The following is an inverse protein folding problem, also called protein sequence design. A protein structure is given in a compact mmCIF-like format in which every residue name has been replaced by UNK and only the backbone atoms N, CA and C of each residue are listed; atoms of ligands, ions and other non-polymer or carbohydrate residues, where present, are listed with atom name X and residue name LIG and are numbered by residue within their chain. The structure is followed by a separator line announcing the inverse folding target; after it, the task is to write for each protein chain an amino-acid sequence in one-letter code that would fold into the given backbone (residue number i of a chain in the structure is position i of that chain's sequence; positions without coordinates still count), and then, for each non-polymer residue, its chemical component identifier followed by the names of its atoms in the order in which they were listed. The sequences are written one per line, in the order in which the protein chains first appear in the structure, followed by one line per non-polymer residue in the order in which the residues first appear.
data_IF_543277327442
#
_entry.id   IF_543277327442
#
_cell.length_a   1.000
_cell.length_b   1.000
_cell.length_c   1.000
_cell.angle_alpha   90.00
_cell.angle_beta   90.00
_cell.angle_gamma   90.00
#
_symmetry.space_group_name_H-M   'P 1'
#
loop_
_entity.id
_entity.type
_entity.pdbx_description
1 polymer ?
#
# COMPACT_ATOMS: atom_id res chain seq x y z
N UNK A 1 -57.11 24.67 -35.88
CA UNK A 1 -56.70 23.35 -35.36
C UNK A 1 -55.25 22.81 -35.58
N UNK A 2 -54.79 22.89 -36.92
CA UNK A 2 -52.91 22.39 -37.03
C UNK A 2 -52.01 22.97 -36.56
N UNK A 3 -52.15 24.58 -36.00
CA UNK A 3 -51.44 25.05 -35.36
C UNK A 3 -51.33 24.65 -33.42
N UNK A 4 -52.61 24.27 -33.30
CA UNK A 4 -52.30 23.86 -31.54
C UNK A 4 -52.00 22.81 -31.28
N UNK A 5 -51.51 21.67 -32.32
CA UNK A 5 -51.17 19.91 -32.59
C UNK A 5 -49.53 20.26 -32.62
N UNK A 6 -48.95 21.49 -33.11
CA UNK A 6 -48.02 21.51 -33.37
C UNK A 6 -46.91 22.10 -31.80
N UNK A 7 -47.63 22.27 -31.03
CA UNK A 7 -47.00 22.90 -29.64
C UNK A 7 -47.36 21.75 -29.17
N UNK A 8 -48.03 20.72 -29.03
CA UNK A 8 -48.10 19.49 -27.84
C UNK A 8 -46.95 18.57 -28.40
N UNK A 9 -46.66 18.51 -29.98
CA UNK A 9 -46.12 17.59 -30.26
C UNK A 9 -44.52 17.87 -29.84
N UNK A 10 -44.33 19.63 -29.75
CA UNK A 10 -43.17 19.68 -29.35
C UNK A 10 -42.75 19.53 -27.77
N UNK A 11 -44.13 19.70 -26.22
CA UNK A 11 -43.33 19.48 -25.55
C UNK A 11 -43.56 18.02 -25.43
N UNK A 12 -43.54 16.96 -25.70
CA UNK A 12 -43.21 14.86 -25.71
C UNK A 12 -42.61 14.89 -26.52
N UNK A 13 -41.18 15.89 -26.68
CA UNK A 13 -40.23 15.54 -26.83
C UNK A 13 -39.20 16.23 -25.28
N UNK A 14 -39.66 15.87 -23.92
CA UNK A 14 -38.18 16.02 -23.25
C UNK A 14 -37.78 14.97 -23.21
N UNK A 15 -36.17 14.79 -24.20
CA UNK A 15 -35.12 14.32 -23.81
C UNK A 15 -34.69 14.19 -22.47
N UNK A 16 -34.89 12.81 -22.44
CA UNK A 16 -34.09 12.16 -20.99
C UNK A 16 -32.33 12.40 -20.66
N UNK A 17 -32.05 13.67 -20.75
CA UNK A 17 -30.94 14.24 -20.53
C UNK A 17 -30.16 13.34 -19.52
N UNK A 18 -29.60 12.07 -19.64
CA UNK A 18 -29.22 11.52 -18.96
C UNK A 18 -27.69 12.36 -18.38
N UNK A 19 -27.44 12.70 -17.25
CA UNK A 19 -26.44 13.64 -16.80
C UNK A 19 -25.19 12.70 -16.96
N UNK A 20 -24.36 12.31 -17.59
CA UNK A 20 -22.89 12.00 -16.85
C UNK A 20 -22.29 12.34 -15.82
N UNK A 21 -21.45 11.01 -15.09
CA UNK A 21 -20.75 11.01 -14.01
C UNK A 21 -19.96 12.64 -13.94
N UNK A 22 -19.87 12.55 -15.14
CA UNK A 22 -18.98 14.05 -15.38
C UNK A 22 -18.67 14.46 -16.98
N UNK A 23 -19.19 15.47 -17.73
CA UNK A 23 -18.67 15.88 -18.70
C UNK A 23 -16.95 16.13 -19.30
N UNK A 24 -16.58 15.33 -20.37
CA UNK A 24 -15.24 15.08 -20.75
C UNK A 24 -15.27 16.21 -21.95
N UNK A 25 -14.25 17.20 -21.47
CA UNK A 25 -13.94 18.40 -22.06
C UNK A 25 -11.95 18.26 -22.65
N UNK A 26 -11.50 17.34 -22.24
CA UNK A 26 -10.32 17.08 -22.50
C UNK A 26 -10.39 15.85 -22.92
N UNK A 27 -9.31 15.17 -23.03
CA UNK A 27 -8.26 13.92 -24.06
C UNK A 27 -6.73 13.28 -23.12
N UNK A 28 -6.49 12.52 -23.14
CA UNK A 28 -5.38 11.53 -22.68
C UNK A 28 -4.49 11.91 -23.62
N UNK A 29 -3.71 12.59 -23.44
CA UNK A 29 -2.32 12.63 -23.94
C UNK A 29 -0.95 12.83 -23.27
N UNK A 30 0.20 12.51 -23.66
CA UNK A 30 1.26 12.36 -23.29
C UNK A 30 1.54 13.76 -22.06
N UNK A 31 1.22 14.53 -22.79
CA UNK A 31 1.19 15.90 -21.55
C UNK A 31 0.00 16.25 -20.24
N UNK A 32 -1.02 15.33 -20.30
CA UNK A 32 -1.88 14.80 -19.04
C UNK A 32 -1.81 13.77 -18.28
N UNK A 33 -0.53 12.70 -19.08
CA UNK A 33 0.16 11.77 -18.06
C UNK A 33 1.20 12.46 -17.78
N UNK A 34 2.38 13.52 -18.20
CA UNK A 34 2.79 14.29 -17.67
C UNK A 34 2.26 15.14 -16.09
N UNK A 35 1.36 15.64 -16.16
CA UNK A 35 0.54 16.45 -15.49
C UNK A 35 0.23 15.54 -14.44
N UNK A 36 -0.25 14.46 -14.80
CA UNK A 36 -0.93 13.60 -14.06
C UNK A 36 -0.04 12.94 -13.16
N UNK A 37 1.76 12.78 -13.38
CA UNK A 37 2.64 12.70 -12.48
C UNK A 37 3.36 13.52 -11.89
N UNK A 38 3.05 14.20 -11.91
CA UNK A 38 3.38 15.97 -11.39
C UNK A 38 2.41 16.15 -9.90
N UNK A 39 1.20 15.94 -10.81
CA UNK A 39 -0.05 15.74 -9.67
C UNK A 39 0.20 14.73 -8.51
N UNK A 40 0.09 13.61 -9.10
CA UNK A 40 0.34 12.93 -7.64
C UNK A 40 1.87 12.73 -6.96
N UNK A 41 3.59 13.33 -7.59
CA UNK A 41 4.52 13.74 -7.01
C UNK A 41 3.91 15.15 -5.47
N UNK A 42 3.08 15.65 -6.39
CA UNK A 42 2.84 17.49 -5.51
C UNK A 42 2.08 17.21 -4.15
N UNK A 43 0.54 16.23 -4.76
CA UNK A 43 -0.52 16.34 -4.12
C UNK A 43 -1.43 15.41 -3.45
N UNK A 44 -1.19 14.18 -3.81
CA UNK A 44 -1.04 12.84 -3.56
C UNK A 44 -0.59 12.32 -2.45
N UNK A 45 -0.87 12.69 -0.97
CA UNK A 45 -0.13 12.78 0.40
C UNK A 45 -1.11 11.89 1.38
N UNK A 46 -0.82 11.44 2.06
CA UNK A 46 -1.09 10.49 3.43
C UNK A 46 -2.44 11.35 3.93
N UNK A 47 -2.57 12.36 3.72
CA UNK A 47 -3.67 13.15 4.31
C UNK A 47 -4.74 13.68 3.47
N UNK A 48 -4.53 13.49 1.95
CA UNK A 48 -5.58 13.69 1.15
C UNK A 48 -7.08 13.03 1.45
N UNK A 49 -7.33 12.14 2.13
CA UNK A 49 -8.80 12.01 2.29
C UNK A 49 -9.04 12.27 3.67
N UNK A 50 -8.03 12.82 5.15
CA UNK A 50 -8.25 13.30 5.93
C UNK A 50 -8.71 14.65 6.11
N UNK A 51 -7.71 15.49 5.57
CA UNK A 51 -7.75 17.31 5.43
C UNK A 51 -9.42 17.56 4.84
N UNK A 52 -9.50 18.73 5.62
CA UNK A 52 -10.98 19.06 5.26
C UNK A 52 -10.80 20.38 3.95
N UNK A 53 -9.60 20.44 3.64
CA UNK A 53 -9.38 21.84 2.89
C UNK A 53 -8.49 20.92 1.72
N UNK A 54 -8.30 21.30 0.59
CA UNK A 54 -7.34 21.16 -0.63
C UNK A 54 -5.79 22.37 0.32
N UNK A 55 -4.64 22.28 -0.23
CA UNK A 55 -3.88 23.29 -0.18
C UNK A 55 -3.79 24.89 -0.75
N UNK A 56 -4.78 25.13 -1.45
CA UNK A 56 -5.27 26.38 -2.44
C UNK A 56 -6.61 26.89 -1.44
N UNK A 57 -6.46 25.75 -0.42
CA UNK A 57 -7.75 26.49 0.50
C UNK A 57 -8.91 26.31 0.22
N UNK A 58 -9.63 25.68 -0.70
CA UNK A 58 -10.66 25.07 -0.81
C UNK A 58 -11.57 24.27 0.15
N UNK A 59 -12.52 23.96 -0.01
CA UNK A 59 -13.05 22.69 0.44
C UNK A 59 -12.71 21.67 -0.10
N UNK A 60 -12.31 20.06 0.46
CA UNK A 60 -11.48 18.99 -0.45
C UNK A 60 -13.20 18.14 -0.40
N UNK A 61 -13.92 18.02 -1.70
CA UNK A 61 -14.43 17.38 -2.34
C UNK A 61 -14.71 15.69 -1.80
N UNK A 62 -13.08 15.14 -1.47
CA UNK A 62 -13.19 13.97 -1.30
C UNK A 62 -12.78 13.70 0.12
N UNK A 63 -13.12 14.81 1.24
CA UNK A 63 -12.62 14.58 2.76
C UNK A 63 -13.49 13.38 2.98
N UNK A 64 -13.51 12.94 3.84
CA UNK A 64 -13.78 11.50 4.76
C UNK A 64 -14.05 10.55 3.68
N UNK A 65 -13.59 10.05 2.51
CA UNK A 65 -13.49 8.90 1.65
C UNK A 65 -12.75 7.96 2.60
N UNK A 66 -13.33 6.54 2.77
CA UNK A 66 -12.36 5.55 3.22
C UNK A 66 -11.69 5.13 2.06
N UNK A 67 -10.53 4.09 1.68
CA UNK A 67 -10.21 3.39 0.49
C UNK A 67 -9.01 2.35 1.57
N UNK A 68 -9.33 1.35 0.15
CA UNK A 68 -8.24 -0.01 0.83
C UNK A 68 -6.85 0.24 -0.27
N UNK A 69 -6.74 -0.70 -0.77
CA UNK A 69 -4.87 -0.30 -1.61
C UNK A 69 -5.64 -0.03 -2.80
N UNK A 70 -6.44 -0.97 -3.42
CA UNK A 70 -6.67 -0.77 -4.61
C UNK A 70 -7.60 0.55 -5.48
N UNK A 71 -8.99 1.09 -4.15
CA UNK A 71 -9.25 1.78 -3.95
C UNK A 71 -8.28 2.68 -4.03
N UNK A 72 -7.29 3.13 -3.55
CA UNK A 72 -6.08 4.29 -3.32
C UNK A 72 -5.94 4.54 -4.93
N UNK A 73 -5.54 3.32 -5.74
CA UNK A 73 -5.02 3.40 -6.97
C UNK A 73 -5.98 3.57 -7.99
N UNK A 74 -7.12 3.29 -7.99
CA UNK A 74 -8.17 3.88 -8.70
C UNK A 74 -8.60 5.11 -8.42
N UNK A 75 -8.81 6.08 -7.39
CA UNK A 75 -9.47 7.23 -7.11
C UNK A 75 -8.16 8.16 -6.90
N UNK A 76 -6.70 7.80 -7.03
CA UNK A 76 -5.70 8.75 -7.67
C UNK A 76 -5.86 9.03 -9.45
N UNK A 77 -6.35 8.20 -10.21
CA UNK A 77 -6.53 8.04 -11.39
C UNK A 77 -8.48 9.03 -11.72
N UNK A 78 -8.94 8.40 -11.38
CA UNK A 78 -10.84 8.90 -11.25
C UNK A 78 -10.24 10.37 -10.85
N UNK A 79 -9.90 11.04 -9.53
CA UNK A 79 -10.21 12.06 -9.23
C UNK A 79 -9.27 13.65 -9.98
N UNK A 80 -7.87 12.96 -10.70
CA UNK A 80 -6.93 13.23 -11.68
C UNK A 80 -8.11 13.40 -13.01
N UNK A 81 -8.75 12.71 -13.38
CA UNK A 81 -9.13 12.65 -14.63
C UNK A 81 -10.56 13.43 -14.39
N UNK A 82 -11.39 13.59 -13.39
CA UNK A 82 -12.51 14.39 -13.06
C UNK A 82 -12.05 15.87 -12.87
N UNK A 83 -10.85 16.24 -12.36
CA UNK A 83 -10.10 17.90 -11.86
C UNK A 83 -10.08 18.29 -13.35
N UNK A 84 -9.40 17.34 -14.09
CA UNK A 84 -8.66 17.53 -15.25
C UNK A 84 -9.84 17.82 -16.73
N UNK A 85 -10.97 17.12 -16.44
CA UNK A 85 -12.35 17.22 -17.30
C UNK A 85 -11.75 15.88 -18.45
N UNK A 86 -11.23 15.21 -18.08
CA UNK A 86 -10.67 14.02 -19.11
C UNK A 86 -11.49 12.76 -19.06
N UNK A 87 -11.33 11.72 -19.48
CA UNK A 87 -12.43 10.33 -19.89
C UNK A 87 -12.11 9.43 -18.89
N UNK A 88 -12.05 8.56 -18.28
CA UNK A 88 -12.20 7.33 -17.34
C UNK A 88 -12.74 6.33 -17.90
N UNK A 89 -12.02 5.28 -17.99
CA UNK A 89 -12.89 4.11 -18.37
C UNK A 89 -11.94 2.86 -18.24
N UNK A 90 -12.59 1.69 -17.03
CA UNK A 90 -11.72 0.28 -16.74
C UNK A 90 -12.85 -0.58 -17.05
N UNK A 91 -11.67 -1.95 -17.20
CA UNK A 91 -12.53 -3.08 -17.36
C UNK A 91 -13.64 -3.20 -16.12
N UNK A 92 -15.12 -3.81 -16.52
CA UNK A 92 -15.81 -4.13 -15.51
C UNK A 92 -15.60 -5.34 -14.96
N UNK A 93 -15.19 -5.51 -13.90
CA UNK A 93 -15.05 -7.05 -13.38
C UNK A 93 -16.03 -8.50 -13.19
N UNK A 94 -17.74 -7.58 -13.13
CA UNK A 94 -18.29 -7.97 -12.93
C UNK A 94 -19.09 -8.38 -14.61
N UNK A 95 -18.67 -7.97 -15.81
CA UNK A 95 -19.75 -8.00 -16.76
C UNK A 95 -18.56 -8.25 -17.86
N UNK A 96 -18.18 -9.22 -18.46
CA UNK A 96 -17.21 -9.86 -19.43
C UNK A 96 -17.02 -8.70 -20.45
N UNK A 97 -15.88 -8.36 -20.83
CA UNK A 97 -16.17 -7.16 -22.34
C UNK A 97 -16.92 -6.04 -22.15
N UNK A 98 -17.40 -5.48 -21.17
CA UNK A 98 -18.29 -4.07 -20.41
C UNK A 98 -17.13 -3.11 -19.94
N UNK A 99 -17.06 -1.89 -19.88
CA UNK A 99 -16.52 -1.58 -18.99
C UNK A 99 -17.08 0.01 -18.33
N UNK A 100 -16.76 -0.14 -16.79
CA UNK A 100 -17.30 0.86 -16.24
C UNK A 100 -16.16 2.52 -16.85
N UNK A 101 -17.80 3.69 -16.75
CA UNK A 101 -16.66 4.46 -17.05
C UNK A 101 -17.67 6.13 -16.38
N UNK A 102 -17.22 7.31 -16.71
CA UNK A 102 -17.56 8.45 -16.36
C UNK A 102 -18.95 9.14 -16.95
N UNK A 103 -18.69 8.13 -18.43
CA UNK A 103 -20.11 8.51 -18.71
C UNK A 103 -21.67 7.52 -18.69
N UNK A 104 -21.44 6.79 -17.60
CA UNK A 104 -22.47 6.16 -16.48
C UNK A 104 -23.56 7.38 -16.13
N UNK A 105 -24.44 7.24 -16.30
CA UNK A 105 -26.34 8.12 -15.76
C UNK A 105 -26.78 7.50 -14.74
N UNK A 106 -26.16 6.81 -13.76
CA UNK A 106 -26.67 5.68 -12.42
C UNK A 106 -26.65 7.17 -11.36
N UNK A 107 -26.34 8.12 -11.39
CA UNK A 107 -26.39 8.80 -10.60
C UNK A 107 -26.97 10.33 -11.17
N UNK A 108 -27.63 10.44 -12.28
CA UNK A 108 -28.56 11.13 -12.36
C UNK A 108 -29.29 11.95 -11.44
N UNK A 109 -29.38 13.13 -11.49
CA UNK A 109 -29.96 14.21 -11.04
C UNK A 109 -29.23 14.95 -9.25
N UNK A 110 -28.22 14.01 -9.39
CA UNK A 110 -27.28 14.77 -8.11
C UNK A 110 -26.43 15.71 -8.94
N UNK A 111 -25.71 16.84 -7.58
CA UNK A 111 -24.85 17.46 -8.30
C UNK A 111 -23.83 16.61 -8.52
N UNK A 112 -22.85 17.94 -9.39
CA UNK A 112 -21.78 16.65 -10.08
C UNK A 112 -20.66 15.83 -8.98
N UNK A 113 -20.38 17.15 -7.83
CA UNK A 113 -19.79 16.67 -6.84
C UNK A 113 -20.33 15.14 -6.23
N UNK A 114 -21.36 15.04 -6.10
CA UNK A 114 -22.04 14.10 -5.35
C UNK A 114 -21.94 12.84 -6.26
N UNK A 115 -22.16 12.81 -7.88
CA UNK A 115 -22.25 11.93 -8.87
C UNK A 115 -21.18 11.42 -8.70
N UNK A 116 -19.10 12.29 -8.75
CA UNK A 116 -18.26 12.09 -8.62
C UNK A 116 -18.10 11.48 -6.96
N UNK A 117 -18.26 11.41 -6.43
CA UNK A 117 -18.36 10.67 -4.83
C UNK A 117 -19.07 9.77 -5.23
N UNK A 118 -19.70 9.79 -5.58
CA UNK A 118 -20.72 8.06 -5.76
C UNK A 118 -20.64 6.87 -6.25
N UNK A 119 -19.52 7.58 -7.60
CA UNK A 119 -18.91 7.01 -8.68
C UNK A 119 -17.73 6.20 -7.87
N UNK A 120 -16.90 6.84 -7.49
CA UNK A 120 -15.56 6.35 -6.59
C UNK A 120 -16.09 5.24 -5.64
N UNK A 121 -17.67 5.74 -4.69
CA UNK A 121 -17.52 4.54 -4.26
C UNK A 121 -18.21 3.65 -4.66
N UNK A 122 -18.69 3.76 -5.91
CA UNK A 122 -19.29 2.49 -6.59
C UNK A 122 -17.98 1.36 -6.74
N UNK A 123 -16.97 2.22 -7.38
CA UNK A 123 -15.55 1.73 -7.90
C UNK A 123 -14.82 1.05 -6.63
N UNK A 124 -15.24 1.26 -5.33
CA UNK A 124 -14.43 0.62 -4.48
C UNK A 124 -15.49 -0.82 -4.08
N UNK A 125 -16.94 -0.73 -4.24
CA UNK A 125 -17.90 -2.14 -4.51
C UNK A 125 -17.79 -2.99 -5.54
N UNK A 126 -16.58 -2.76 -6.31
CA UNK A 126 -16.36 -3.73 -8.06
C UNK A 126 -15.69 -3.90 -8.17
N UNK A 127 -14.33 -3.18 -8.01
CA UNK A 127 -12.45 -3.57 -8.29
C UNK A 127 -11.79 -3.79 -6.83
N UNK A 128 -10.94 -4.31 -7.37
CA UNK A 128 -10.21 -4.90 -6.43
C UNK A 128 -8.69 -4.99 -6.65
N UNK A 129 -7.32 -5.16 -5.89
CA UNK A 129 -6.64 -5.87 -6.53
C UNK A 129 -6.20 -6.38 -7.90
N UNK A 130 -7.53 -7.72 -7.86
CA UNK A 130 -7.75 -8.38 -9.02
C UNK A 130 -8.25 -7.68 -10.16
N UNK A 131 -8.58 -6.58 -9.91
CA UNK A 131 -9.46 -5.80 -11.38
C UNK A 131 -8.03 -5.16 -11.96
N UNK A 132 -7.06 -4.95 -11.27
CA UNK A 132 -5.57 -3.59 -11.14
C UNK A 132 -5.27 -4.50 -12.51
N UNK A 133 -4.91 -5.53 -12.98
CA UNK A 133 -4.28 -6.00 -13.93
C UNK A 133 -4.38 -6.01 -14.98
N UNK A 134 -6.39 -6.10 -15.51
CA UNK A 134 -7.14 -5.41 -16.97
C UNK A 134 -6.93 -4.13 -16.97
N UNK A 135 -6.36 -3.23 -16.41
CA UNK A 135 -6.50 -1.84 -16.74
C UNK A 135 -4.66 -1.57 -16.28
N UNK A 136 -3.90 -2.12 -16.54
CA UNK A 136 -2.91 -1.60 -16.31
C UNK A 136 -1.62 -2.43 -16.83
N UNK A 137 -0.38 -2.55 -17.17
CA UNK A 137 0.59 -2.88 -18.15
C UNK A 137 1.92 -3.05 -17.41
N UNK A 138 2.56 -3.72 -17.52
CA UNK A 138 4.26 -4.14 -16.69
C UNK A 138 4.35 -3.51 -17.48
N UNK A 139 5.76 -2.38 -17.00
CA UNK A 139 6.53 -1.76 -17.63
C UNK A 139 8.30 -1.98 -17.54
N UNK A 140 8.16 -1.58 -18.33
CA UNK A 140 10.33 -1.46 -18.40
C UNK A 140 10.93 -0.85 -17.53
N UNK A 141 12.06 -1.53 -16.37
CA UNK A 141 12.86 -0.22 -15.71
C UNK A 141 13.64 0.27 -16.20
N UNK A 142 13.19 1.57 -15.79
CA UNK A 142 14.13 2.64 -16.44
C UNK A 142 13.13 4.03 -15.68
N UNK A 143 13.37 4.96 -15.40
CA UNK A 143 12.74 6.18 -14.37
C UNK A 143 11.34 6.55 -15.61
N UNK A 144 11.89 6.58 -16.76
CA UNK A 144 10.78 7.21 -17.81
C UNK A 144 9.45 6.20 -17.59
N UNK A 145 9.33 4.95 -17.27
CA UNK A 145 8.11 4.01 -17.40
C UNK A 145 7.51 4.01 -15.91
N UNK A 146 8.87 3.92 -15.11
CA UNK A 146 8.51 3.60 -12.99
C UNK A 146 8.65 4.88 -13.02
N UNK A 147 7.51 5.94 -12.83
CA UNK A 147 7.39 6.87 -12.37
C UNK A 147 6.33 7.46 -11.22
N UNK A 148 6.19 8.29 -11.26
CA UNK A 148 4.69 8.46 -10.36
C UNK A 148 3.61 9.02 -10.91
N UNK A 149 2.49 8.29 -10.07
CA UNK A 149 1.19 8.16 -11.17
C UNK A 149 1.04 6.44 -11.30
N UNK A 150 2.41 5.61 -11.51
CA UNK A 150 2.47 4.17 -11.71
C UNK A 150 1.63 3.46 -10.27
N UNK A 151 2.19 2.39 -10.38
CA UNK A 151 1.85 1.49 -9.29
C UNK A 151 2.89 0.49 -8.86
N UNK A 152 3.08 -0.47 -7.81
CA UNK A 152 3.18 -1.73 -7.90
C UNK A 152 2.45 -2.65 -6.81
N UNK A 153 1.76 -3.42 -8.00
CA UNK A 153 0.81 -4.62 -7.54
C UNK A 153 1.54 -6.25 -6.80
N UNK A 154 1.06 -6.72 -6.07
CA UNK A 154 1.46 -8.12 -5.80
C UNK A 154 0.79 -9.04 -6.69
N UNK A 155 0.97 -10.33 -6.81
CA UNK A 155 0.39 -11.54 -7.26
C UNK A 155 -0.76 -11.60 -7.02
N UNK A 156 -2.06 -12.77 -7.44
CA UNK A 156 -2.99 -12.60 -6.25
C UNK A 156 -3.34 -13.49 -5.57
N UNK A 157 -2.04 -13.86 -4.73
CA UNK A 157 -2.29 -14.66 -3.33
C UNK A 157 -2.10 -13.33 -2.53
N UNK A 158 -1.29 -12.35 -2.45
CA UNK A 158 -1.27 -11.63 -1.72
C UNK A 158 -2.10 -10.38 -1.86
N UNK A 159 -2.74 -10.18 -2.85
CA UNK A 159 -4.25 -8.87 -2.83
C UNK A 159 -4.04 -7.61 -2.37
N UNK A 160 -2.35 -6.99 -2.77
CA UNK A 160 -1.84 -5.75 -2.25
C UNK A 160 -2.12 -4.53 -3.40
N UNK A 161 -1.33 -3.42 -3.19
CA UNK A 161 -1.00 -2.43 -4.19
C UNK A 161 -0.62 -1.21 -3.71
N UNK A 162 -0.24 -0.70 -4.27
CA UNK A 162 0.82 0.41 -3.94
C UNK A 162 1.01 1.89 -5.08
N UNK A 163 0.62 2.87 -4.73
CA UNK A 163 0.47 4.21 -6.05
C UNK A 163 2.25 4.13 -5.67
N UNK A 164 2.81 4.77 -7.09
CA UNK A 164 4.01 5.52 -6.68
C UNK A 164 4.04 7.05 -6.88
N UNK A 165 4.40 7.41 -5.37
CA UNK A 165 4.30 8.76 -5.21
C UNK A 165 5.69 9.99 -6.02
N UNK A 166 6.76 8.68 -5.57
CA UNK A 166 7.92 9.19 -6.65
C UNK A 166 8.81 7.97 -6.48
N UNK A 167 9.78 8.03 -7.38
CA UNK A 167 11.59 7.50 -7.19
C UNK A 167 12.49 8.67 -6.48
N UNK A 168 12.82 8.08 -5.29
CA UNK A 168 13.93 8.75 -4.35
C UNK A 168 15.28 8.77 -5.55
N UNK A 169 15.88 9.74 -5.06
CA UNK A 169 17.46 10.04 -5.92
C UNK A 169 18.41 8.70 -6.09
N UNK A 170 17.94 8.24 -4.85
CA UNK A 170 18.73 6.44 -4.79
C UNK A 170 17.92 5.29 -5.37
N UNK A 171 17.23 5.64 -6.04
CA UNK A 171 16.46 4.56 -6.74
C UNK A 171 15.04 3.91 -5.93
N UNK A 172 14.99 4.46 -4.76
CA UNK A 172 14.45 3.61 -3.60
C UNK A 172 12.75 4.32 -4.13
N UNK A 173 11.56 3.43 -4.30
CA UNK A 173 10.25 4.26 -4.08
C UNK A 173 9.68 4.58 -3.00
N UNK A 174 9.12 5.41 -2.76
CA UNK A 174 8.02 6.16 -2.12
C UNK A 174 6.55 6.39 -2.79
N UNK A 175 6.86 4.88 -1.63
CA UNK A 175 5.14 4.58 -1.80
C UNK A 175 4.09 5.56 -1.20
N UNK A 176 2.36 5.58 -1.26
CA UNK A 176 1.13 5.48 -0.84
C UNK A 176 0.52 4.93 -1.14
N UNK A 177 -0.58 4.08 0.25
CA UNK A 177 -1.20 3.14 0.08
C UNK A 177 -2.18 3.22 0.79
N UNK A 178 -3.10 2.27 1.07
CA UNK A 178 -3.89 1.86 2.48
C UNK A 178 -4.27 0.66 2.38
N UNK A 179 -5.05 -0.06 3.83
CA UNK A 179 -5.04 -1.39 3.91
C UNK A 179 -7.06 -1.71 4.34
N UNK A 180 -7.06 -2.65 4.27
CA UNK A 180 -8.47 -2.99 4.29
C UNK A 180 -9.04 -2.61 5.49
N UNK A 181 -7.77 -2.74 6.69
CA UNK A 181 -7.65 -2.22 7.79
C UNK A 181 -8.15 -0.55 7.84
N UNK A 182 -7.38 0.16 7.53
CA UNK A 182 -6.89 1.68 6.68
C UNK A 182 -8.74 2.03 6.71
N UNK A 183 -9.04 1.56 5.52
CA UNK A 183 -10.41 1.58 5.37
C UNK A 183 -11.37 1.55 6.02
N UNK A 184 -11.84 1.04 7.20
CA UNK A 184 -12.78 0.98 7.94
C UNK A 184 -12.05 1.71 9.62
N UNK A 185 -10.97 2.10 9.67
CA UNK A 185 -10.40 2.27 10.92
C UNK A 185 -10.09 4.04 10.37
N UNK A 186 -9.65 4.69 9.48
CA UNK A 186 -9.80 5.22 9.09
C UNK A 186 -9.62 6.83 7.72
N UNK A 187 -9.62 7.99 7.81
CA UNK A 187 -9.05 8.72 6.41
C UNK A 187 -7.72 8.58 5.95
N UNK A 188 -6.88 8.39 6.78
CA UNK A 188 -5.32 8.55 6.75
C UNK A 188 -4.85 7.47 5.07
N UNK A 189 -4.23 7.94 4.95
CA UNK A 189 -3.29 7.14 3.72
C UNK A 189 -2.10 6.42 4.60
N UNK A 190 -1.18 5.28 4.10
CA UNK A 190 -0.13 5.30 4.72
C UNK A 190 1.03 5.46 3.70
N UNK A 191 2.26 5.60 4.06
CA UNK A 191 2.97 5.52 3.51
C UNK A 191 4.52 4.68 4.01
N UNK A 192 5.23 4.47 2.56
CA UNK A 192 6.84 3.52 2.92
C UNK A 192 7.55 4.35 1.62
N UNK A 193 8.85 4.14 2.33
CA UNK A 193 10.25 4.82 2.00
C UNK A 193 10.84 3.88 1.18
N UNK A 194 10.73 2.39 0.92
CA UNK A 194 11.41 1.25 0.81
C UNK A 194 10.69 0.39 -0.22
N UNK A 195 11.47 -0.42 -0.34
CA UNK A 195 11.26 -1.29 -1.07
C UNK A 195 10.06 -2.51 -0.63
N UNK A 196 8.96 -3.23 -1.16
CA UNK A 196 8.57 -4.27 -0.37
C UNK A 196 9.65 -5.26 -0.76
N UNK A 197 8.97 -6.44 -0.17
CA UNK A 197 9.91 -7.78 -0.64
C UNK A 197 9.30 -8.73 -1.12
N UNK A 198 10.53 -8.71 -2.34
CA UNK A 198 9.70 -9.56 -3.76
C UNK A 198 9.53 -10.81 -3.74
N UNK A 199 10.09 -11.45 -2.62
CA UNK A 199 9.02 -12.46 -2.39
C UNK A 199 7.77 -13.17 -2.56
N UNK A 200 7.55 -11.74 -1.85
CA UNK A 200 5.83 -11.30 -1.32
C UNK A 200 5.21 -10.84 -2.44
N UNK A 201 5.46 -9.91 -3.18
CA UNK A 201 5.39 -9.42 -4.39
C UNK A 201 5.35 -10.06 -5.55
N UNK A 202 5.71 -11.03 -5.71
CA UNK A 202 5.59 -11.98 -6.43
C UNK A 202 5.10 -13.47 -5.86
N UNK A 203 4.52 -13.71 -5.14
CA UNK A 203 4.68 -14.53 -4.36
C UNK A 203 3.39 -15.84 -4.85
N UNK A 204 4.29 -16.94 -5.08
CA UNK A 204 3.30 -17.86 -6.04
C UNK A 204 3.42 -17.82 -7.75
N UNK A 205 4.13 -16.89 -8.32
CA UNK A 205 4.00 -16.65 -9.62
C UNK A 205 4.42 -15.61 -9.90
N UNK A 206 5.84 -16.17 -10.07
CA UNK A 206 6.78 -14.92 -10.83
C UNK A 206 7.09 -15.18 -12.27
N UNK A 207 5.51 -14.51 -13.12
CA UNK A 207 5.56 -14.52 -14.17
C UNK A 207 5.13 -13.33 -14.67
N UNK A 208 4.84 -12.77 -16.23
CA UNK A 208 4.23 -11.95 -16.71
C UNK A 208 2.65 -11.81 -16.29
N UNK A 209 1.80 -13.26 -16.31
CA UNK A 209 0.43 -13.13 -15.88
C UNK A 209 -0.21 -13.33 -14.21
N UNK A 210 1.00 -12.94 -13.60
CA UNK A 210 0.58 -13.00 -11.89
C UNK A 210 -0.18 -11.52 -11.80
N UNK A 211 0.24 -10.67 -12.59
CA UNK A 211 -0.60 -9.44 -12.80
C UNK A 211 0.55 -8.38 -11.16
N UNK A 212 1.38 -8.89 -11.15
CA UNK A 212 2.37 -8.09 -9.85
C UNK A 212 3.38 -7.35 -10.63
N UNK A 213 3.92 -7.03 -9.86
CA UNK A 213 5.22 -6.03 -9.97
C UNK A 213 4.82 -4.94 -10.27
N UNK A 214 5.83 -3.70 -10.73
CA UNK A 214 5.39 -2.31 -11.25
C UNK A 214 5.05 -2.26 -12.51
N UNK A 215 3.89 -1.77 -12.82
CA UNK A 215 2.03 -1.17 -14.05
C UNK A 215 2.35 0.04 -14.03
N UNK A 216 1.62 -0.01 -14.84
CA UNK A 216 1.23 1.78 -15.56
C UNK A 216 -0.11 1.52 -16.46
N UNK A 217 -0.84 2.24 -16.44
CA UNK A 217 -2.29 2.20 -16.72
C UNK A 217 -2.42 2.05 -18.30
N UNK A 218 -3.28 1.62 -18.37
CA UNK A 218 -3.70 1.04 -19.89
C UNK A 218 -4.76 2.40 -20.59
N UNK A 219 -3.82 3.02 -22.29
CA UNK A 219 -4.86 3.74 -22.39
C UNK A 219 -6.10 3.10 -23.06
N UNK A 220 -7.52 4.13 -22.77
CA UNK A 220 -8.47 3.56 -23.19
C UNK A 220 -8.98 2.59 -24.69
N UNK A 221 -8.23 2.83 -25.82
CA UNK A 221 -8.28 2.12 -26.58
C UNK A 221 -7.46 1.10 -26.57
N UNK A 222 -6.60 1.05 -25.50
CA UNK A 222 -5.82 -0.50 -25.41
C UNK A 222 -6.25 -1.56 -24.42
N UNK A 223 -7.53 -1.23 -23.94
CA UNK A 223 -8.14 -1.24 -22.47
C UNK A 223 -8.82 -3.38 -23.06
N UNK A 224 -9.54 -3.14 -24.69
CA UNK A 224 -10.21 -4.82 -24.84
C UNK A 224 -9.28 -5.26 -25.51
N UNK A 225 -8.12 -5.00 -25.58
CA UNK A 225 -6.92 -5.52 -26.38
C UNK A 225 -5.94 -6.65 -25.44
N UNK A 226 -4.83 -7.60 -26.21
CA UNK A 226 -4.35 -8.23 -25.44
C UNK A 226 -3.58 -7.28 -24.36
N UNK A 227 -3.03 -7.56 -23.71
CA UNK A 227 -2.04 -6.40 -22.77
C UNK A 227 -0.95 -5.99 -23.40
N UNK A 228 0.25 -6.61 -24.12
CA UNK A 228 1.02 -6.96 -24.64
C UNK A 228 1.17 -6.03 -25.89
N UNK A 229 -0.16 -5.79 -26.17
CA UNK A 229 -0.61 -4.52 -27.25
C UNK A 229 -0.40 -3.27 -26.43
N UNK A 230 -0.15 -3.03 -25.50
CA UNK A 230 -0.34 -1.80 -24.87
C UNK A 230 0.83 -0.88 -25.40
N UNK A 231 0.84 0.43 -25.20
CA UNK A 231 2.29 1.01 -25.73
C UNK A 231 2.88 0.64 -24.33
N UNK A 232 4.07 0.64 -24.29
CA UNK A 232 5.02 0.94 -22.95
C UNK A 232 5.33 -0.48 -22.46
N UNK A 233 4.08 -1.52 -23.13
CA UNK A 233 4.53 -2.80 -22.08
C UNK A 233 6.28 -3.28 -22.31
N UNK A 234 6.35 -4.30 -21.20
CA UNK A 234 7.53 -4.82 -21.01
C UNK A 234 7.24 -5.78 -19.52
N UNK A 235 8.18 -7.03 -20.69
CA UNK A 235 8.19 -7.93 -19.48
C UNK A 235 9.86 -7.91 -18.41
N UNK A 236 10.33 -6.86 -19.02
CA UNK A 236 11.96 -7.00 -18.30
C UNK A 236 11.49 -7.65 -16.73
N UNK A 237 11.18 -7.01 -16.28
CA UNK A 237 11.11 -7.09 -14.88
C UNK A 237 10.92 -8.53 -14.36
N UNK A 238 10.28 -9.55 -15.01
CA UNK A 238 10.57 -10.66 -14.76
C UNK A 238 11.32 -11.46 -15.36
N UNK A 239 12.08 -11.13 -15.90
CA UNK A 239 13.48 -11.75 -16.51
C UNK A 239 14.81 -11.20 -15.16
N UNK A 240 14.45 -11.00 -14.38
CA UNK A 240 15.42 -10.23 -13.36
C UNK A 240 15.43 -11.71 -11.99
N UNK A 241 16.81 -12.53 -12.14
CA UNK A 241 16.44 -13.65 -10.52
C UNK A 241 15.98 -12.40 -9.25
N UNK A 242 14.67 -13.20 -8.51
CA UNK A 242 14.27 -12.52 -7.60
C UNK A 242 15.69 -12.29 -6.30
N UNK A 243 16.11 -13.03 -5.77
CA UNK A 243 17.05 -12.71 -5.04
C UNK A 243 18.05 -11.40 -5.51
N UNK A 244 18.01 -10.60 -6.69
CA UNK A 244 18.74 -9.94 -7.22
C UNK A 244 17.56 -8.82 -7.55
N UNK A 245 16.63 -9.02 -7.42
CA UNK A 245 15.36 -8.10 -7.53
C UNK A 245 15.99 -6.64 -7.65
N UNK A 246 15.61 -6.49 -6.30
CA UNK A 246 15.59 -4.97 -5.30
C UNK A 246 16.85 -4.22 -5.72
N UNK A 247 18.07 -5.35 -5.71
CA UNK A 247 19.90 -4.39 -6.61
C UNK A 247 19.69 -3.78 -7.57
N UNK A 248 19.06 -4.83 -8.45
CA UNK A 248 18.98 -4.97 -9.88
C UNK A 248 18.64 -3.27 -10.39
N UNK A 249 17.12 -3.67 -9.69
CA UNK A 249 15.87 -2.37 -10.18
C UNK A 249 16.40 -0.94 -9.34
N UNK A 250 16.65 -1.14 -8.29
CA UNK A 250 17.37 0.10 -7.58
C UNK A 250 18.63 0.61 -8.27
N UNK A 251 19.06 -0.18 -8.54
CA UNK A 251 21.07 0.59 -9.54
C UNK A 251 20.17 1.23 -10.65
N UNK A 252 19.50 0.57 -11.52
CA UNK A 252 18.74 1.06 -12.58
C UNK A 252 17.81 2.71 -12.40
N UNK A 253 17.31 2.23 -11.39
CA UNK A 253 16.40 3.34 -11.04
C UNK A 253 17.32 4.58 -10.36
N UNK A 254 18.76 4.71 -9.58
CA UNK A 254 19.34 5.83 -9.54
C UNK A 254 20.01 6.52 -9.73
N UNK A 255 19.95 7.59 -9.43
CA UNK A 255 20.84 9.21 -10.39
C UNK A 255 22.02 9.59 -8.98
N UNK A 256 21.92 8.83 -8.04
CA UNK A 256 22.97 8.65 -7.64
C UNK A 256 22.90 7.58 -6.43
N UNK A 257 24.34 7.62 -5.59
CA UNK A 257 24.23 6.31 -4.27
C UNK A 257 23.72 6.91 -3.65
N UNK A 258 23.13 6.16 -2.09
CA UNK A 258 23.38 6.00 -1.19
C UNK A 258 24.15 6.03 0.13
N UNK A 259 24.54 6.75 0.97
CA UNK A 259 25.92 6.68 1.41
C UNK A 259 25.33 5.73 3.37
N UNK A 260 25.97 4.98 3.69
CA UNK A 260 25.93 3.93 4.61
C UNK A 260 24.80 4.37 5.72
N UNK A 261 25.56 6.05 6.19
CA UNK A 261 24.29 6.08 7.41
C UNK A 261 23.05 6.91 6.60
N UNK A 262 22.92 6.90 5.34
CA UNK A 262 21.55 7.26 4.82
C UNK A 262 20.79 6.19 4.68
N UNK A 263 21.74 5.25 3.96
CA UNK A 263 20.51 3.48 3.79
C UNK A 263 20.05 3.16 4.83
N UNK A 264 21.27 3.29 6.55
CA UNK A 264 21.15 2.47 7.73
C UNK A 264 19.88 3.48 8.22
N UNK A 265 19.79 4.67 8.22
CA UNK A 265 18.57 5.76 8.77
C UNK A 265 17.17 5.68 8.12
N UNK A 266 17.30 5.18 6.77
CA UNK A 266 15.74 5.00 6.59
C UNK A 266 15.30 3.66 6.34
N UNK A 267 16.21 2.81 6.41
CA UNK A 267 15.62 1.08 7.29
C UNK A 267 14.97 1.37 8.20
N UNK A 268 15.67 1.85 9.00
CA UNK A 268 15.37 2.12 10.66
C UNK A 268 14.10 2.85 11.15
N UNK A 269 14.38 4.27 9.91
CA UNK A 269 12.97 4.55 9.92
C UNK A 269 11.54 3.90 8.97
N UNK A 270 12.06 3.29 8.21
CA UNK A 270 10.81 2.08 7.69
C UNK A 270 10.94 0.91 9.00
N UNK A 271 11.18 0.83 9.00
CA UNK A 271 11.15 -1.11 10.39
C UNK A 271 10.34 0.11 11.61
N UNK A 272 10.82 1.09 12.05
CA UNK A 272 9.98 2.28 12.86
C UNK A 272 9.06 2.55 12.86
N UNK A 273 8.36 3.08 11.82
CA UNK A 273 7.24 3.06 11.08
C UNK A 273 6.63 1.85 10.87
N UNK A 274 6.48 0.69 10.49
CA UNK A 274 5.90 -0.36 10.40
C UNK A 274 5.73 -0.55 12.06
N UNK A 275 6.63 -0.98 12.77
CA UNK A 275 6.07 -0.90 14.22
C UNK A 275 5.29 0.21 14.78
N UNK A 276 5.02 1.23 14.96
CA UNK A 276 4.23 2.35 14.95
C UNK A 276 2.58 2.25 13.99
N UNK A 277 2.58 1.63 13.09
CA UNK A 277 1.45 1.37 12.57
C UNK A 277 0.98 -0.07 13.13
N UNK A 278 1.97 -0.96 13.40
CA UNK A 278 1.27 -1.70 14.17
C UNK A 278 0.53 -1.62 15.61
N UNK A 279 1.37 -0.38 16.23
CA UNK A 279 0.27 -0.12 17.63
C UNK A 279 -1.14 0.20 17.35
N UNK A 280 -1.64 1.43 16.46
CA UNK A 280 -3.04 1.20 15.76
C UNK A 280 -3.53 0.31 15.61
N UNK A 281 -3.21 -1.06 15.01
CA UNK A 281 -3.79 -2.04 14.22
C UNK A 281 -4.35 -2.74 15.22
N UNK A 282 -3.26 -3.14 16.57
CA UNK A 282 -3.25 -3.72 17.24
C UNK A 282 -4.88 -3.24 18.52
N UNK A 283 -4.35 -1.86 18.72
CA UNK A 283 -5.91 -1.39 19.54
C UNK A 283 -6.72 -1.42 18.71
N UNK A 284 -6.89 -1.31 17.47
CA UNK A 284 -8.42 -0.81 16.92
C UNK A 284 -8.69 -2.59 17.13
N UNK A 285 -8.34 -3.63 16.70
CA UNK A 285 -8.55 -5.31 17.34
C UNK A 285 -9.03 -5.50 18.64
N UNK A 286 -8.19 -4.59 19.46
CA UNK A 286 -8.68 -4.73 21.11
C UNK A 286 -10.13 -4.31 21.22
N UNK A 287 -9.76 -2.78 21.02
CA UNK A 287 -11.90 -2.04 20.75
C UNK A 287 -12.38 -2.81 20.39
N UNK A 288 -12.38 -3.38 18.91
CA UNK A 288 -13.10 -4.41 19.08
C UNK A 288 -13.70 -5.36 19.74
N UNK A 289 -13.03 -6.22 20.27
CA UNK A 289 -13.20 -7.17 21.20
C UNK A 289 -13.70 -7.21 22.35
N UNK A 290 -13.11 -5.36 22.91
CA UNK A 290 -14.08 -4.83 24.06
C UNK A 290 -15.48 -4.83 23.55
N UNK A 291 -15.74 -4.44 22.63
CA UNK A 291 -17.57 -4.30 22.30
C UNK A 291 -17.99 -5.36 21.63
N UNK A 292 -17.31 -6.65 21.60
CA UNK A 292 -18.10 -8.23 20.98
C UNK A 292 -17.46 -9.00 21.31
N UNK A 293 -18.26 -9.73 21.72
CA UNK A 293 -17.81 -11.41 22.42
C UNK A 293 -18.00 -12.00 21.70
N UNK A 294 -18.53 -12.27 20.37
CA UNK A 294 -18.37 -13.12 19.45
C UNK A 294 -17.57 -13.37 19.08
N UNK A 295 -16.82 -14.75 18.05
CA UNK A 295 -15.94 -14.81 17.24
C UNK A 295 -16.11 -14.11 16.03
N UNK A 296 -14.75 -13.87 15.41
CA UNK A 296 -15.27 -12.94 14.51
C UNK A 296 -15.62 -13.33 13.46
N UNK A 297 -16.10 -13.52 12.49
CA UNK A 297 -16.55 -13.82 10.72
C UNK A 297 -15.27 -13.46 10.08
N UNK A 298 -14.81 -14.36 8.84
CA UNK A 298 -13.60 -14.53 7.94
C UNK A 298 -13.59 -12.63 8.14
N UNK A 299 -14.42 -11.76 7.23
CA UNK A 299 -14.02 -10.74 7.11
C UNK A 299 -13.70 -9.30 7.90
N UNK A 300 -14.18 -9.95 9.30
CA UNK A 300 -13.90 -9.47 10.47
C UNK A 300 -12.28 -9.37 10.88
N UNK A 301 -11.99 -10.70 10.76
CA UNK A 301 -10.67 -11.46 11.13
C UNK A 301 -9.81 -10.78 10.35
N UNK A 302 -9.73 -10.96 9.07
CA UNK A 302 -9.55 -10.36 8.09
C UNK A 302 -8.79 -9.23 8.41
N UNK A 303 -10.27 -8.25 8.22
CA UNK A 303 -9.88 -6.93 9.33
C UNK A 303 -8.66 -6.66 10.15
N UNK A 304 -8.97 -7.28 11.56
CA UNK A 304 -8.05 -6.97 12.46
C UNK A 304 -7.12 -8.02 12.92
N UNK A 305 -6.87 -9.02 11.83
CA UNK A 305 -5.76 -9.72 11.80
C UNK A 305 -4.40 -8.79 11.59
N UNK A 306 -3.27 -9.11 12.24
CA UNK A 306 -1.58 -8.79 11.41
C UNK A 306 -0.99 -9.85 11.05
N UNK A 307 -0.94 -10.87 10.30
CA UNK A 307 0.05 -11.92 9.87
C UNK A 307 1.12 -11.15 8.70
N UNK A 308 0.27 -10.70 7.98
CA UNK A 308 0.74 -9.77 6.78
C UNK A 308 1.73 -8.49 6.82
N UNK A 309 1.47 -7.83 8.24
CA UNK A 309 1.63 -6.78 8.96
C UNK A 309 3.11 -7.23 9.20
N UNK A 310 2.93 -8.57 10.16
CA UNK A 310 4.14 -8.72 10.93
C UNK A 310 5.18 -9.18 10.57
N UNK A 311 5.11 -10.24 8.72
CA UNK A 311 5.65 -10.62 7.83
C UNK A 311 6.45 -9.19 7.04
N UNK A 312 5.60 -8.03 6.98
CA UNK A 312 6.57 -7.22 6.47
C UNK A 312 7.43 -6.64 7.34
N UNK A 313 6.92 -6.43 8.59
CA UNK A 313 7.87 -5.57 9.66
C UNK A 313 9.27 -6.65 10.00
N UNK A 314 8.83 -7.68 9.88
CA UNK A 314 10.11 -8.60 9.73
C UNK A 314 11.24 -8.95 8.52
N UNK A 315 10.39 -8.58 7.57
CA UNK A 315 11.07 -8.75 6.23
C UNK A 315 11.89 -7.35 6.50
N UNK A 316 11.57 -6.34 6.92
CA UNK A 316 12.30 -4.90 7.23
C UNK A 316 13.63 -5.05 7.67
N UNK A 317 13.19 -5.62 9.05
CA UNK A 317 14.30 -6.42 10.20
C UNK A 317 15.38 -6.55 9.48
N UNK A 318 14.91 -8.06 8.46
CA UNK A 318 15.83 -8.73 7.94
C UNK A 318 16.35 -7.93 6.85
N UNK A 319 16.28 -7.22 5.81
CA UNK A 319 16.67 -5.72 5.05
C UNK A 319 17.68 -5.40 6.30
N UNK A 320 17.26 -4.63 7.16
CA UNK A 320 18.01 -3.56 7.98
C UNK A 320 19.07 -4.68 8.75
N UNK A 321 19.10 -5.57 9.05
CA UNK A 321 20.06 -6.78 9.61
C UNK A 321 21.22 -6.89 8.35
N UNK A 322 20.76 -7.13 7.03
CA UNK A 322 21.56 -7.33 6.00
C UNK A 322 22.96 -6.31 5.30
N UNK A 323 22.26 -5.37 5.50
CA UNK A 323 22.45 -3.90 5.40
C UNK A 323 23.70 -3.57 6.36
N UNK A 324 23.31 -3.65 7.40
CA UNK A 324 24.47 -3.39 8.73
C UNK A 324 25.31 -4.43 8.20
N UNK A 325 25.16 -5.65 7.81
CA UNK A 325 26.17 -7.25 8.02
C UNK A 325 26.77 -6.65 6.97
N UNK A 326 26.75 -6.19 5.88
CA UNK A 326 27.25 -5.81 4.71
C UNK A 326 28.22 -4.45 4.88
N UNK A 327 27.86 -3.69 5.57
CA UNK A 327 28.55 -2.14 5.74
C UNK A 327 29.53 -3.14 6.99
N UNK A 328 29.30 -3.79 7.60
CA UNK A 328 30.67 -4.07 8.55
C UNK A 328 31.52 -4.84 7.56
N UNK A 329 31.36 -5.64 6.85
CA UNK A 329 32.53 -6.82 6.17
C UNK A 329 32.92 -5.56 4.77
N UNK A 330 32.34 -4.37 4.41
CA UNK A 330 33.09 -3.58 3.27
C UNK A 330 33.91 -2.68 4.03
N UNK A 331 33.23 -2.13 5.25
CA UNK A 331 34.37 -0.91 5.79
C UNK A 331 34.50 -0.85 7.33
N UNK A 332 33.84 -2.12 7.63
CA UNK A 332 33.62 -2.39 9.40
C UNK A 332 33.08 -0.76 10.46
N UNK A 333 31.79 -0.77 9.48
CA UNK A 333 31.06 0.48 9.80
C UNK A 333 31.98 1.88 10.09
N UNK A 334 32.72 2.07 9.38
CA UNK A 334 33.68 3.00 9.46
C UNK A 334 32.88 4.87 9.30
N UNK A 335 32.06 4.37 8.23
CA UNK A 335 30.81 5.32 7.49
C UNK A 335 29.77 5.39 8.21
N UNK A 336 29.56 5.08 9.52
CA UNK A 336 28.27 4.90 10.47
C UNK A 336 28.59 5.81 11.39
N UNK A 337 27.82 7.02 11.48
CA UNK A 337 27.83 7.47 12.90
C UNK A 337 27.89 6.73 13.99
N UNK A 338 28.80 7.49 15.16
CA UNK A 338 28.69 6.84 16.20
C UNK A 338 27.35 6.66 17.26
N UNK A 339 26.17 7.49 16.73
CA UNK A 339 24.79 7.14 17.27
C UNK A 339 24.48 6.14 16.75
N UNK A 340 24.26 5.69 15.19
CA UNK A 340 24.02 4.41 14.43
C UNK A 340 24.76 3.55 14.42
N UNK A 341 26.13 3.43 14.68
CA UNK A 341 26.18 2.42 15.51
C UNK A 341 25.26 1.68 16.75
N UNK A 342 25.60 2.70 17.30
CA UNK A 342 24.90 2.14 19.09
C UNK A 342 23.79 1.78 18.57
N UNK A 343 22.73 2.62 17.89
CA UNK A 343 21.44 1.64 17.51
C UNK A 343 21.08 0.70 17.14
N UNK A 344 22.16 0.40 16.17
CA UNK A 344 22.42 -0.65 15.39
C UNK A 344 22.47 -1.79 16.30
N UNK A 345 24.05 -1.76 17.12
CA UNK A 345 24.15 -2.78 18.42
C UNK A 345 23.43 -2.90 19.04
N UNK A 346 22.46 -2.09 19.51
CA UNK A 346 21.35 -2.44 20.49
C UNK A 346 19.92 -3.25 19.99
N UNK A 347 19.92 -3.14 18.30
CA UNK A 347 18.88 -4.03 17.56
C UNK A 347 19.46 -5.39 17.46
N UNK A 348 20.80 -5.53 17.27
CA UNK A 348 21.77 -6.84 16.70
C UNK A 348 22.85 -6.96 17.65
N UNK A 349 22.47 -7.17 18.81
CA UNK A 349 23.80 -7.07 19.90
C UNK A 349 25.00 -8.54 19.01
N UNK A 350 24.33 -9.25 18.70
CA UNK A 350 25.34 -10.15 17.68
C UNK A 350 24.97 -10.45 16.25
N UNK A 351 25.53 -9.47 15.86
CA UNK A 351 25.51 -9.37 14.31
C UNK A 351 26.59 -10.28 13.31
N UNK A 352 27.29 -10.92 14.05
CA UNK A 352 28.23 -12.07 13.46
C UNK A 352 27.73 -13.02 13.19
N UNK A 353 26.68 -13.33 14.50
CA UNK A 353 25.84 -14.68 14.34
C UNK A 353 24.93 -14.73 13.38
N UNK A 354 24.35 -15.85 12.87
CA UNK A 354 22.98 -16.10 12.18
C UNK A 354 21.88 -15.27 13.01
N UNK A 355 20.67 -14.91 12.37
CA UNK A 355 19.38 -14.72 12.93
C UNK A 355 18.91 -15.11 14.05
N UNK A 356 18.78 -16.74 13.81
CA UNK A 356 18.34 -17.64 14.77
C UNK A 356 19.56 -17.68 15.64
N UNK A 357 20.71 -17.41 15.55
CA UNK A 357 21.94 -17.77 16.79
C UNK A 357 21.74 -16.35 18.01
N UNK A 358 21.60 -15.48 17.39
CA UNK A 358 21.36 -14.18 17.52
C UNK A 358 20.10 -14.07 18.69
N UNK A 359 18.82 -14.58 17.93
CA UNK A 359 17.26 -14.18 18.28
C UNK A 359 17.44 -15.09 19.85
N UNK A 360 18.18 -16.20 19.70
CA UNK A 360 18.14 -17.61 20.86
C UNK A 360 19.01 -16.78 22.00
N UNK A 361 19.94 -16.02 22.14
CA UNK A 361 20.91 -15.34 23.22
C UNK A 361 20.56 -14.12 23.15
N UNK A 362 19.69 -13.61 22.90
CA UNK A 362 19.24 -11.92 23.02
C UNK A 362 17.63 -11.89 24.18
N UNK A 363 18.87 -11.38 25.32
CA UNK A 363 18.27 -10.85 26.63
C UNK A 363 16.79 -9.84 26.42
N UNK A 364 15.97 -9.78 27.12
CA UNK A 364 14.90 -8.58 27.27
C UNK A 364 15.77 -7.11 27.18
N UNK A 365 15.17 -6.79 26.66
CA UNK A 365 15.74 -5.26 26.23
C UNK A 365 14.58 -3.81 27.40
N UNK A 366 15.53 -3.21 27.72
CA UNK A 366 15.03 -2.20 28.06
C UNK A 366 15.26 -0.50 27.42
N UNK A 367 14.46 0.35 27.70
CA UNK A 367 14.69 1.62 26.95
C UNK A 367 15.90 2.24 27.48
N UNK A 368 16.66 2.55 26.66
CA UNK A 368 18.22 3.45 27.07
C UNK A 368 18.25 4.27 25.76
N UNK A 369 19.22 5.44 26.08
CA UNK A 369 20.02 6.43 25.06
C UNK A 369 20.18 5.88 23.77
N UNK A 370 20.60 4.63 23.14
CA UNK A 370 20.72 4.06 21.82
C UNK A 370 18.85 3.47 21.34
N UNK A 371 17.97 3.67 22.17
CA UNK A 371 16.79 3.01 21.92
C UNK A 371 16.48 4.01 20.37
N UNK A 372 15.23 3.06 19.18
CA UNK A 372 15.05 3.77 18.16
C UNK A 372 13.36 3.38 18.63
N UNK A 373 12.33 4.32 18.13
CA UNK A 373 11.24 3.83 18.04
C UNK A 373 10.80 3.48 18.87
N UNK A 374 10.87 4.27 20.04
CA UNK A 374 10.37 3.96 21.84
C UNK A 374 8.19 4.36 21.22
N UNK A 375 7.11 3.50 21.53
CA UNK A 375 6.12 3.75 21.56
C UNK A 375 5.61 2.96 22.46
N UNK A 376 4.33 3.47 23.20
CA UNK A 376 3.36 3.46 24.09
C UNK A 376 2.35 2.25 23.23
N UNK A 377 2.74 1.23 23.58
CA UNK A 377 1.89 -0.14 22.84
C UNK A 377 0.97 -0.84 23.50
N UNK A 378 0.38 -0.08 25.10
CA UNK A 378 -0.30 -0.77 25.83
C UNK A 378 -0.20 0.65 26.86
N UNK A 379 -1.52 0.58 27.18
CA UNK A 379 -1.70 1.99 28.68
C UNK A 379 -0.62 2.01 29.56
N UNK A 380 0.49 2.66 30.02
CA UNK A 380 1.52 2.65 30.54
C UNK A 380 2.79 1.99 30.34
N UNK A 381 2.48 1.43 29.00
CA UNK A 381 3.95 0.54 28.89
C UNK A 381 4.45 0.88 27.69
N UNK A 382 5.79 0.94 27.69
CA UNK A 382 6.46 1.19 26.41
C UNK A 382 7.52 0.21 26.01
N UNK A 383 7.42 0.00 24.75
CA UNK A 383 8.67 -1.00 24.38
C UNK A 383 9.59 -0.11 23.19
N UNK A 384 10.98 -0.30 22.72
CA UNK A 384 11.69 -0.12 21.55
C UNK A 384 11.77 -0.87 20.81
N UNK A 385 12.23 -0.79 19.77
CA UNK A 385 12.73 -1.25 18.58
C UNK A 385 13.32 -2.46 18.41
N UNK A 386 14.47 -2.57 19.40
CA UNK A 386 15.35 -4.34 20.10
C UNK A 386 14.69 -4.80 20.71
N UNK A 387 13.84 -4.46 21.54
CA UNK A 387 12.76 -5.34 22.27
C UNK A 387 11.67 -5.99 20.98
N UNK A 388 10.80 -5.12 20.77
CA UNK A 388 9.98 -5.64 19.47
C UNK A 388 10.43 -6.76 18.43
N UNK A 389 11.58 -6.65 17.99
CA UNK A 389 12.25 -7.12 17.11
C UNK A 389 12.47 -8.61 18.09
N UNK A 390 13.15 -8.82 19.36
CA UNK A 390 13.34 -9.86 20.03
C UNK A 390 12.18 -10.82 19.92
N UNK A 391 11.10 -10.15 20.12
CA UNK A 391 9.66 -11.06 20.99
C UNK A 391 9.24 -10.88 19.52
N UNK A 392 9.24 -10.47 18.21
CA UNK A 392 8.65 -10.88 16.70
C UNK A 392 9.62 -12.12 16.02
N UNK A 393 10.87 -11.97 16.40
CA UNK A 393 11.98 -13.01 15.94
C UNK A 393 12.02 -14.63 16.73
N UNK A 394 11.50 -13.90 17.94
CA UNK A 394 11.17 -15.74 18.78
C UNK A 394 10.26 -16.11 18.85
N UNK A 395 9.17 -15.82 17.58
CA UNK A 395 7.72 -15.98 17.91
C UNK A 395 6.42 -15.98 18.77
N UNK A 396 7.00 -15.12 19.65
CA UNK A 396 6.31 -14.56 21.31
C UNK A 396 4.98 -13.51 20.43
N UNK A 397 4.84 -12.90 19.54
CA UNK A 397 4.23 -11.84 19.09
C UNK A 397 2.64 -13.16 18.44
N UNK A 398 1.56 -12.76 18.94
CA UNK A 398 0.60 -13.51 18.18
C UNK A 398 0.22 -12.18 16.87
N UNK A 399 -0.14 -13.01 15.96
CA UNK A 399 -1.11 -12.50 14.91
C UNK A 399 -2.43 -12.53 14.74
N UNK A 400 -3.05 -13.22 15.58
CA UNK A 400 -4.54 -13.94 15.61
C UNK A 400 -4.96 -12.53 16.02
N UNK A 401 -6.62 -12.16 15.71
CA UNK A 401 -7.62 -10.83 16.34
C UNK A 401 -8.12 -11.51 17.44
N UNK A 402 -8.69 -12.37 17.62
CA UNK A 402 -8.95 -13.02 19.22
C UNK A 402 -8.22 -13.30 20.26
N UNK A 403 -6.74 -12.90 19.96
CA UNK A 403 -5.81 -12.52 21.62
C UNK A 403 -5.71 -11.17 21.95
N UNK A 404 -5.62 -11.28 23.45
CA UNK A 404 -5.68 -9.93 24.24
C UNK A 404 -4.08 -9.36 24.08
N UNK A 405 -4.57 -7.97 24.49
CA UNK A 405 -3.29 -6.61 23.91
C UNK A 405 -1.58 -8.37 24.74
N UNK A 406 -1.51 -8.45 25.67
CA UNK A 406 -0.47 -9.03 26.19
C UNK A 406 -0.06 -10.66 25.40
N UNK A 407 -1.14 -11.20 25.03
CA UNK A 407 -0.27 -12.05 23.71
C UNK A 407 -0.15 -11.34 22.52
N UNK A 408 -0.72 -10.30 22.04
CA UNK A 408 -0.08 -9.75 20.93
C UNK A 408 1.23 -8.77 20.88
N UNK A 409 1.31 -9.07 21.77
CA UNK A 409 2.52 -8.27 22.00
C UNK A 409 3.91 -8.72 22.90
N UNK A 410 3.63 -10.38 22.85
CA UNK A 410 4.23 -10.92 23.55
C UNK A 410 4.99 -11.16 24.68
N UNK A 411 3.77 -10.57 25.65
CA UNK A 411 4.21 -10.39 27.24
C UNK A 411 3.67 -12.07 27.69
N UNK A 412 2.94 -12.57 27.17
CA UNK A 412 2.21 -13.37 27.32
C UNK A 412 2.41 -14.75 26.00
N UNK A 413 2.67 -15.72 26.75
CA UNK A 413 2.10 -17.27 26.00
C UNK A 413 1.09 -17.26 25.52
N UNK A 414 0.81 -17.47 23.80
CA UNK A 414 -0.16 -17.70 23.35
C UNK A 414 -0.17 -18.76 22.73
N UNK A 415 -1.30 -18.91 22.25
CA UNK A 415 -2.49 -18.44 22.14
C UNK A 415 -3.83 -18.33 23.01
N UNK A 416 -4.30 -17.45 23.38
CA UNK A 416 -5.40 -16.92 24.67
C UNK A 416 -6.50 -18.13 24.66
N UNK A 417 -7.39 -18.25 25.63
CA UNK A 417 -8.29 -18.84 25.25
C UNK A 417 -9.48 -18.97 24.20
N UNK A 418 -9.74 -17.25 24.30
CA UNK A 418 -10.74 -17.00 23.37
C UNK A 418 -9.87 -17.29 21.63
N UNK A 419 -8.66 -16.87 21.34
CA UNK A 419 -8.21 -17.74 20.35
C UNK A 419 -8.31 -19.49 19.59
N UNK A 420 -8.12 -19.57 21.27
CA UNK A 420 -8.37 -21.29 21.17
C UNK A 420 -9.40 -21.88 19.93
N UNK A 421 -10.86 -21.35 20.65
CA UNK A 421 -12.10 -21.80 21.09
C UNK A 421 -12.64 -21.00 19.27
N UNK A 422 -11.91 -19.66 18.88
CA UNK A 422 -12.60 -19.49 17.83
C UNK A 422 -11.85 -19.69 16.74
N UNK A 423 -12.26 -20.11 15.81
CA UNK A 423 -11.28 -20.17 13.92
C UNK A 423 -10.53 -18.92 14.09
N UNK A 424 -9.26 -19.46 13.40
CA UNK A 424 -8.04 -18.63 12.84
C UNK A 424 -8.23 -18.88 11.37
N UNK A 425 -7.83 -17.99 10.26
CA UNK A 425 -8.08 -18.27 9.22
C UNK A 425 -6.24 -18.32 8.37
N UNK A 426 -6.12 -17.03 9.38
CA UNK A 426 -4.20 -16.75 8.72
C UNK A 426 -3.30 -17.30 10.06
N UNK A 427 -1.73 -17.37 9.72
CA UNK A 427 -0.79 -17.68 10.55
C UNK A 427 0.70 -17.43 9.87
N UNK A 428 0.93 -16.62 10.38
CA UNK A 428 2.47 -16.49 10.04
C UNK A 428 3.37 -16.41 11.40
N UNK A 429 4.84 -17.09 10.96
CA UNK A 429 6.16 -17.12 12.25
C UNK A 429 7.22 -16.60 11.49
N UNK A 430 8.11 -16.22 12.43
CA UNK A 430 9.29 -15.68 11.86
C UNK A 430 10.19 -16.70 11.14
N UNK A 431 10.90 -16.67 10.08
CA UNK A 431 11.85 -17.56 9.34
C UNK A 431 12.83 -16.92 9.60
N UNK A 432 13.71 -17.23 10.14
CA UNK A 432 15.16 -16.91 11.06
C UNK A 432 16.16 -17.73 9.86
N UNK A 433 15.53 -18.30 8.51
CA UNK A 433 16.43 -19.30 7.72
C UNK A 433 16.97 -18.47 6.21
N UNK A 434 16.14 -16.86 6.28
CA UNK A 434 16.13 -16.61 5.28
C UNK A 434 17.14 -15.28 5.66
N UNK A 435 18.53 -15.74 5.97
CA UNK A 435 19.46 -14.69 5.72
C UNK A 435 20.45 -13.86 4.20
#
# INVERSE_FOLDING_TARGET
MLRSLLIFVMLLMGTAANAAVWTEVNEWSQAYEDRYAEWVRAEWRTDFFSRKSLRNGQSNPYYGLRVDCADTVYSMRIIFAYENRLPFVAQDPTAAGKTISNKMSRWDGQSENQRVRNFLWYIYGVMSTRSLPNDTYPVAINRNTIRSGGLMATSKKNHHSWTIKEILPIGVPYLVYNSVVGANSGYGLQERQSWPNPDWVFEGDYSVNSGAGFRYWRPASALNKPVWQSPGYSDEQFKIPLNKWVRHVQSRLALRQETDDQLVARLIKTTCSGFADRVTSINEGLDYLKRNNKCMDYATYDTYSTPNRDRRIFDDFMSLRRAYKEILQINGGNQLSASTKAQLDKIFPAISLSAAQETSRMAAQTVTSASVCVVDYLPGRKMDLAEFKRRLFQGLISNNPHDGGEYRWGEARGPSQRARTCQSWDHWAPDLTQE
#
